data_IF_321959813828
#
_entry.id   IF_321959813828
#
_cell.length_a   1.000
_cell.length_b   1.000
_cell.length_c   1.000
_cell.angle_alpha   90.00
_cell.angle_beta   90.00
_cell.angle_gamma   90.00
#
_symmetry.space_group_name_H-M   'P 1'
#
loop_
_entity.id
_entity.type
_entity.pdbx_description
1 polymer ?
#
# COMPACT_ATOMS: atom_id res chain seq x y z
N UNK A 1 28.52 -23.97 -27.56
CA UNK A 1 26.99 -24.81 -27.38
C UNK A 1 26.18 -23.96 -27.83
N UNK A 2 25.51 -24.01 -29.34
CA UNK A 2 23.93 -23.65 -29.27
C UNK A 2 22.74 -24.22 -28.70
N UNK A 3 22.16 -23.00 -27.93
CA UNK A 3 20.84 -23.37 -26.84
C UNK A 3 20.13 -23.59 -27.91
N UNK A 4 19.09 -24.94 -28.20
CA UNK A 4 18.40 -24.93 -28.80
C UNK A 4 16.74 -24.55 -28.05
N UNK A 5 16.51 -22.99 -28.30
CA UNK A 5 15.35 -23.18 -27.56
C UNK A 5 13.99 -23.56 -28.18
N UNK A 6 13.25 -24.45 -27.95
CA UNK A 6 11.85 -24.42 -28.77
C UNK A 6 10.65 -24.15 -28.02
N UNK A 7 10.33 -23.39 -28.80
CA UNK A 7 8.99 -22.65 -28.33
C UNK A 7 8.15 -23.13 -27.55
N UNK A 8 7.04 -23.00 -26.70
CA UNK A 8 6.10 -23.97 -26.07
C UNK A 8 5.01 -23.88 -27.22
N UNK A 9 4.43 -25.19 -27.08
CA UNK A 9 3.40 -25.73 -28.04
C UNK A 9 2.41 -24.87 -28.04
N UNK A 10 1.47 -24.17 -28.73
CA UNK A 10 0.46 -23.17 -29.23
C UNK A 10 -0.68 -24.01 -28.00
N UNK A 11 -1.02 -23.58 -26.88
CA UNK A 11 -2.24 -24.23 -26.09
C UNK A 11 -1.17 -24.39 -25.13
N UNK A 12 -0.45 -24.85 -24.99
CA UNK A 12 0.47 -25.38 -23.50
C UNK A 12 0.07 -24.03 -22.56
N UNK A 13 0.14 -24.30 -21.62
CA UNK A 13 -0.11 -23.10 -20.71
C UNK A 13 1.43 -22.47 -19.76
N UNK A 14 1.89 -21.75 -20.44
CA UNK A 14 3.33 -21.43 -20.11
C UNK A 14 3.47 -21.13 -19.00
N UNK A 15 4.48 -21.49 -17.31
CA UNK A 15 4.82 -21.29 -16.42
C UNK A 15 4.45 -20.04 -15.81
N UNK A 16 4.27 -18.72 -16.52
CA UNK A 16 4.35 -17.19 -16.52
C UNK A 16 3.38 -17.10 -17.19
N UNK A 17 2.05 -16.53 -16.22
CA UNK A 17 0.99 -15.86 -17.20
C UNK A 17 1.52 -14.85 -17.72
N UNK A 18 0.33 -14.46 -19.03
CA UNK A 18 0.80 -13.52 -20.13
C UNK A 18 0.18 -12.23 -18.88
N UNK A 19 0.95 -10.99 -19.08
CA UNK A 19 0.80 -9.59 -18.27
C UNK A 19 -0.61 -9.17 -19.31
N UNK A 20 -1.40 -8.83 -18.64
CA UNK A 20 -2.94 -8.25 -18.66
C UNK A 20 -2.58 -6.45 -18.69
N UNK A 21 -2.06 -6.34 -19.36
CA UNK A 21 -2.10 -4.39 -19.57
C UNK A 21 -3.05 -3.58 -18.69
N UNK A 22 -4.19 -3.90 -19.38
CA UNK A 22 -5.25 -3.02 -19.28
C UNK A 22 -5.56 -3.49 -17.62
N UNK A 23 -5.62 -4.12 -17.48
CA UNK A 23 -5.99 -4.72 -15.84
C UNK A 23 -5.20 -4.30 -14.87
N UNK A 24 -4.04 -4.54 -15.22
CA UNK A 24 -2.73 -3.33 -14.59
C UNK A 24 -3.72 -1.84 -14.18
N UNK A 25 -3.05 -1.02 -15.47
CA UNK A 25 -3.89 -0.43 -15.38
C UNK A 25 -4.97 0.44 -14.58
N UNK A 26 -6.14 -0.52 -14.78
CA UNK A 26 -7.16 0.09 -14.52
C UNK A 26 -7.30 -0.23 -12.76
N UNK A 27 -6.45 -1.59 -12.35
CA UNK A 27 -6.10 -1.48 -11.10
C UNK A 27 -5.34 -0.11 -10.30
N UNK A 28 -4.33 0.42 -11.08
CA UNK A 28 -3.67 1.68 -10.57
C UNK A 28 -4.84 2.74 -10.35
N UNK A 29 -5.59 2.55 -11.43
CA UNK A 29 -6.61 4.07 -11.56
C UNK A 29 -7.50 3.58 -9.86
N UNK A 30 -8.05 2.52 -9.87
CA UNK A 30 -7.96 2.36 -8.79
C UNK A 30 -7.94 2.30 -7.62
N UNK A 31 -6.66 2.07 -7.74
CA UNK A 31 -6.19 2.41 -6.46
C UNK A 31 -5.49 3.99 -6.14
N UNK A 32 -5.39 4.90 -6.74
CA UNK A 32 -5.27 6.18 -6.89
C UNK A 32 -6.83 6.89 -6.35
N UNK A 33 -7.78 6.11 -7.20
CA UNK A 33 -9.12 6.65 -6.79
C UNK A 33 -9.37 6.34 -5.10
N UNK A 34 -8.87 5.87 -4.42
CA UNK A 34 -9.33 5.03 -2.83
C UNK A 34 -7.87 5.54 -2.39
N UNK A 35 -7.02 5.83 -2.48
CA UNK A 35 -5.97 6.45 -2.06
C UNK A 35 -6.11 8.07 -1.76
N UNK A 36 -5.30 8.66 -0.64
CA UNK A 36 -5.31 9.94 -0.32
C UNK A 36 -4.51 10.46 -1.27
N UNK A 37 -4.84 12.25 -1.37
CA UNK A 37 -3.99 12.67 -2.84
C UNK A 37 -3.06 12.94 -2.11
N UNK A 38 -2.27 13.22 -0.75
CA UNK A 38 -1.67 13.81 0.17
C UNK A 38 -1.27 13.22 0.89
N UNK A 39 -0.41 13.31 1.90
CA UNK A 39 -0.13 12.90 3.03
C UNK A 39 -0.43 13.79 3.90
N UNK A 40 -1.00 13.55 5.21
CA UNK A 40 -1.38 14.46 6.20
C UNK A 40 -0.28 15.05 6.65
N UNK A 41 -0.48 16.31 7.15
CA UNK A 41 0.29 17.22 7.98
C UNK A 41 0.95 16.76 9.40
N UNK A 42 2.05 17.23 9.41
CA UNK A 42 2.43 16.51 10.90
C UNK A 42 2.29 17.13 11.84
N UNK A 43 1.24 16.56 13.07
CA UNK A 43 0.60 16.91 14.03
C UNK A 43 1.73 18.28 14.65
N UNK A 44 0.59 18.98 14.30
CA UNK A 44 1.70 20.65 15.16
C UNK A 44 0.85 20.52 16.58
N UNK A 45 1.94 20.23 17.49
CA UNK A 45 1.71 19.36 18.91
C UNK A 45 2.16 20.58 20.01
N UNK A 46 1.51 21.42 20.36
CA UNK A 46 1.98 22.93 21.18
C UNK A 46 1.78 22.14 23.10
N UNK A 47 2.22 20.65 22.93
CA UNK A 47 2.52 19.80 24.08
C UNK A 47 3.33 20.28 25.08
N UNK A 48 3.25 21.22 26.60
CA UNK A 48 4.36 22.03 27.02
C UNK A 48 4.66 20.45 28.11
N UNK A 49 4.14 19.84 28.50
CA UNK A 49 4.57 18.46 28.96
C UNK A 49 4.84 17.22 28.32
N UNK A 50 6.35 16.37 29.10
CA UNK A 50 6.65 16.02 28.33
C UNK A 50 6.21 14.38 28.81
N UNK A 51 4.95 14.27 29.37
CA UNK A 51 4.15 12.88 29.45
C UNK A 51 3.80 12.21 28.32
N UNK A 52 3.54 12.91 26.90
CA UNK A 52 2.94 12.45 26.02
C UNK A 52 3.86 12.58 24.73
N UNK A 53 4.11 11.46 24.13
CA UNK A 53 5.14 10.88 23.02
C UNK A 53 4.65 11.66 21.53
N UNK A 54 3.65 13.21 21.50
CA UNK A 54 3.28 13.89 20.11
C UNK A 54 4.76 13.90 19.64
N UNK A 55 5.84 14.30 20.31
CA UNK A 55 7.17 14.87 19.59
C UNK A 55 7.77 13.63 19.14
N UNK A 56 7.79 11.87 19.37
CA UNK A 56 8.48 10.85 18.69
C UNK A 56 8.36 10.65 17.48
N UNK A 57 6.66 11.32 17.30
CA UNK A 57 6.05 10.49 15.81
C UNK A 57 7.01 11.01 14.78
N UNK A 58 8.11 10.85 13.79
CA UNK A 58 8.44 11.01 12.71
C UNK A 58 7.87 11.09 11.23
N UNK A 59 7.92 11.97 10.44
CA UNK A 59 7.51 11.97 9.04
C UNK A 59 7.43 10.62 8.47
N UNK A 60 8.44 9.72 8.49
CA UNK A 60 8.75 8.49 8.04
C UNK A 60 7.67 7.47 8.50
N UNK A 61 7.39 7.23 9.65
CA UNK A 61 6.02 6.37 10.51
C UNK A 61 4.80 7.22 10.37
N UNK A 62 4.45 8.44 10.05
CA UNK A 62 2.91 8.90 9.42
C UNK A 62 2.90 8.35 7.84
N UNK A 63 4.26 8.39 7.24
CA UNK A 63 4.39 8.21 5.78
C UNK A 63 4.08 6.46 6.01
N UNK A 64 4.19 5.73 6.22
CA UNK A 64 4.52 4.00 6.70
C UNK A 64 2.98 4.03 7.29
N UNK A 65 2.15 4.27 7.83
CA UNK A 65 1.44 4.18 8.60
C UNK A 65 -0.01 4.61 7.24
N UNK A 66 0.36 5.60 6.79
CA UNK A 66 -1.21 5.77 5.86
C UNK A 66 -0.65 5.27 4.53
N UNK A 67 0.60 4.52 4.18
CA UNK A 67 0.57 3.79 3.00
C UNK A 67 -0.12 2.14 3.87
N UNK A 68 0.34 1.99 4.48
CA UNK A 68 -0.41 0.70 5.20
C UNK A 68 -1.97 0.60 5.26
N UNK A 69 -2.30 1.91 6.15
CA UNK A 69 -3.93 1.94 5.87
C UNK A 69 -4.88 2.24 4.69
N UNK A 70 -4.05 2.77 3.57
CA UNK A 70 -4.54 2.18 1.73
C UNK A 70 -4.33 1.61 1.21
N UNK A 71 -3.69 0.60 1.84
CA UNK A 71 -3.16 -0.82 1.25
C UNK A 71 -4.38 -1.78 1.24
N UNK A 72 -5.64 -1.96 2.16
CA UNK A 72 -6.25 -2.42 1.54
C UNK A 72 -7.65 -1.32 1.64
N UNK A 73 -8.34 -2.04 0.56
CA UNK A 73 -9.39 -0.64 -0.15
C UNK A 73 -10.74 -1.35 0.80
N UNK A 74 -10.76 -2.00 1.75
CA UNK A 74 -12.00 -2.50 2.29
C UNK A 74 -11.94 -1.51 3.61
N UNK A 75 -13.60 -0.77 4.03
CA UNK A 75 -13.95 -0.40 4.88
C UNK A 75 -13.80 -0.97 6.23
N UNK A 76 -14.08 -2.55 5.76
CA UNK A 76 -13.88 -2.94 7.22
C UNK A 76 -12.32 -3.64 7.29
N UNK A 77 -11.02 -3.48 6.46
CA UNK A 77 -9.86 -3.80 7.01
C UNK A 77 -9.33 -2.59 7.50
N UNK A 78 -9.67 -1.30 6.84
CA UNK A 78 -9.03 -0.32 7.54
C UNK A 78 -9.97 0.14 8.76
N UNK A 79 -11.14 -0.31 9.41
CA UNK A 79 -11.58 -0.42 10.75
C UNK A 79 -11.05 -0.89 11.48
N UNK A 80 -10.76 -2.60 11.23
CA UNK A 80 -9.95 -3.73 12.14
C UNK A 80 -8.43 -2.50 11.81
N UNK A 81 -7.70 -1.97 11.08
CA UNK A 81 -6.34 -1.42 11.34
C UNK A 81 -6.17 -0.13 12.12
N UNK A 82 -7.36 0.32 12.33
CA UNK A 82 -7.60 1.43 13.14
C UNK A 82 -7.63 1.25 14.90
N UNK A 83 -8.32 0.09 14.99
CA UNK A 83 -8.60 -0.83 16.15
C UNK A 83 -7.58 -1.43 16.46
N UNK A 84 -6.28 -1.71 15.70
CA UNK A 84 -5.42 -2.59 16.18
C UNK A 84 -4.71 -1.44 16.38
N UNK A 85 -4.11 -0.22 16.17
CA UNK A 85 -3.50 0.81 16.60
C UNK A 85 -3.81 1.84 17.84
N UNK A 86 -5.25 1.63 18.17
CA UNK A 86 -5.88 2.71 18.73
C UNK A 86 -5.88 2.26 20.38
N UNK A 87 -5.75 0.81 20.35
CA UNK A 87 -5.92 0.53 21.59
C UNK A 87 -4.21 0.77 22.58
N UNK A 88 -4.12 1.24 23.34
CA UNK A 88 -2.34 1.43 23.90
C UNK A 88 -2.39 0.12 24.62
#
# INVERSE_FOLDING_TARGET
MEVNVNPCAEGSRSRKPKRSPEKWKCNIDKAKRHSAKTLPDPPKCNHKDGALQCKTLKMHEILKFHENFYRSKCKTDQDKFLLKYRNP
#
